data_IF_693132237981
#
_entry.id   IF_693132237981
#
_cell.length_a   1.000
_cell.length_b   1.000
_cell.length_c   1.000
_cell.angle_alpha   90.00
_cell.angle_beta   90.00
_cell.angle_gamma   90.00
#
_symmetry.space_group_name_H-M   'P 1'
#
loop_
_entity.id
_entity.type
_entity.pdbx_description
1 polymer ?
#
# COMPACT_ATOMS: atom_id res chain seq x y z
N UNK A 1 37.69 5.79 -5.16
CA UNK A 1 37.19 4.53 -5.07
C UNK A 1 35.85 4.87 -4.35
N UNK A 2 34.94 5.02 -4.87
CA UNK A 2 33.03 5.19 -4.03
C UNK A 2 32.58 3.87 -4.66
N UNK A 3 32.63 3.42 -3.57
CA UNK A 3 32.00 2.03 -4.45
C UNK A 3 30.21 1.95 -3.91
N UNK A 4 28.95 2.10 -5.05
CA UNK A 4 28.11 1.99 -5.34
C UNK A 4 27.27 1.14 -4.74
N UNK A 5 27.10 0.61 -3.44
CA UNK A 5 26.01 -0.48 -2.72
C UNK A 5 24.95 -0.34 -3.87
N UNK A 6 25.11 -1.11 -4.50
CA UNK A 6 23.82 -1.59 -5.55
C UNK A 6 22.87 -2.32 -4.67
N UNK A 7 21.52 -1.72 -4.52
CA UNK A 7 20.49 -2.66 -3.49
C UNK A 7 20.05 -3.23 -4.40
N UNK A 8 20.43 -4.71 -4.31
CA UNK A 8 19.75 -5.89 -5.07
C UNK A 8 18.26 -6.16 -4.20
N UNK A 9 16.79 -5.70 -5.10
CA UNK A 9 15.56 -6.12 -4.46
C UNK A 9 16.05 -7.65 -4.40
N UNK A 10 15.48 -8.48 -3.48
CA UNK A 10 15.36 -9.87 -3.59
C UNK A 10 13.41 -9.80 -3.46
N UNK A 11 12.91 -9.75 -4.16
CA UNK A 11 11.18 -10.72 -4.58
C UNK A 11 11.40 -12.20 -4.74
N UNK A 12 10.64 -12.64 -3.41
CA UNK A 12 10.26 -13.90 -3.07
C UNK A 12 8.95 -13.96 -3.83
N UNK A 13 8.98 -14.58 -5.22
CA UNK A 13 7.37 -14.73 -5.42
C UNK A 13 7.14 -16.80 -5.42
N UNK A 14 6.46 -17.08 -4.55
CA UNK A 14 6.32 -18.81 -4.14
C UNK A 14 7.67 -19.08 -3.88
N UNK A 15 8.09 -20.17 -3.96
CA UNK A 15 9.29 -21.32 -4.04
C UNK A 15 10.12 -20.80 -4.55
N UNK A 16 10.58 -19.54 -5.58
CA UNK A 16 11.22 -19.41 -6.99
C UNK A 16 11.91 -18.33 -6.04
N UNK A 17 12.72 -18.22 -6.56
CA UNK A 17 14.04 -16.61 -5.94
C UNK A 17 14.53 -16.33 -7.35
N UNK A 18 13.67 -14.93 -7.72
CA UNK A 18 14.65 -14.17 -8.76
C UNK A 18 15.11 -13.16 -8.96
N UNK A 19 16.33 -13.58 -8.88
CA UNK A 19 17.01 -12.48 -9.20
C UNK A 19 16.96 -10.91 -10.15
N UNK A 20 16.00 -10.07 -9.48
CA UNK A 20 16.28 -9.10 -10.96
C UNK A 20 16.97 -8.14 -10.95
N UNK A 21 17.38 -8.19 -12.15
CA UNK A 21 18.09 -7.18 -12.65
C UNK A 21 17.32 -5.58 -13.11
N UNK A 22 18.12 -4.50 -12.33
CA UNK A 22 17.20 -3.53 -12.15
C UNK A 22 15.56 -3.11 -13.04
N UNK A 23 15.67 -3.34 -14.54
CA UNK A 23 14.57 -2.96 -15.57
C UNK A 23 13.94 -3.89 -16.04
N UNK A 24 13.88 -5.09 -15.99
CA UNK A 24 12.80 -5.61 -16.74
C UNK A 24 11.68 -6.95 -16.14
N UNK A 25 12.01 -7.12 -15.03
CA UNK A 25 10.77 -8.36 -14.05
C UNK A 25 10.02 -7.61 -13.11
N UNK A 26 9.79 -6.27 -12.96
CA UNK A 26 9.01 -5.16 -12.29
C UNK A 26 8.21 -5.39 -13.52
N UNK A 27 8.16 -5.30 -14.67
CA UNK A 27 6.96 -5.16 -15.64
C UNK A 27 5.81 -6.23 -15.81
N UNK A 28 6.40 -7.47 -14.80
CA UNK A 28 5.16 -8.78 -15.49
C UNK A 28 4.45 -9.35 -14.41
N UNK A 29 5.42 -9.10 -12.80
CA UNK A 29 4.50 -9.50 -11.87
C UNK A 29 3.14 -8.57 -11.40
N UNK A 30 1.85 -8.34 -11.57
CA UNK A 30 0.97 -7.78 -10.84
C UNK A 30 1.21 -8.10 -9.16
N UNK A 31 0.95 -7.31 -8.77
CA UNK A 31 0.91 -7.56 -6.83
C UNK A 31 -0.50 -8.21 -6.72
N UNK A 32 0.39 -8.55 -5.82
CA UNK A 32 -1.13 -10.14 -5.13
C UNK A 32 -0.59 -9.87 -3.80
N UNK A 33 -1.90 -9.82 -3.25
CA UNK A 33 -2.14 -10.57 -1.60
C UNK A 33 -1.73 -11.93 -1.06
N UNK A 34 -0.74 -11.43 -0.03
CA UNK A 34 -0.39 -12.31 1.47
C UNK A 34 -1.05 -12.34 2.14
N UNK A 35 -1.76 -13.60 3.10
CA UNK A 35 -2.04 -13.60 4.17
C UNK A 35 -0.83 -13.42 5.26
N UNK A 36 0.39 -13.18 4.96
CA UNK A 36 1.31 -12.14 6.12
C UNK A 36 1.07 -11.00 5.84
N UNK A 37 0.34 -10.01 5.31
CA UNK A 37 -0.43 -8.79 5.27
C UNK A 37 -1.11 -8.34 6.24
N UNK A 38 -2.31 -9.79 6.29
CA UNK A 38 -2.87 -9.90 7.47
C UNK A 38 -2.95 -8.82 8.81
N UNK A 39 -3.51 -7.84 9.11
CA UNK A 39 -3.63 -6.91 10.18
C UNK A 39 -4.09 -7.96 11.39
N UNK A 40 -5.26 -9.05 11.34
CA UNK A 40 -5.92 -9.47 12.27
C UNK A 40 -7.25 -8.58 12.18
N UNK A 41 -7.39 -7.27 11.77
CA UNK A 41 -8.68 -6.71 11.58
C UNK A 41 -9.62 -7.05 10.34
N UNK A 42 -10.31 -7.58 10.43
CA UNK A 42 -10.84 -8.35 9.07
C UNK A 42 -11.76 -7.18 7.93
N UNK A 43 -12.05 -6.06 8.27
CA UNK A 43 -12.55 -4.62 7.84
C UNK A 43 -11.03 -4.43 7.13
N UNK A 44 -10.20 -4.11 8.13
CA UNK A 44 -8.93 -3.05 7.23
C UNK A 44 -8.53 -4.37 6.49
N UNK A 45 -8.39 -5.47 6.41
CA UNK A 45 -7.70 -6.32 5.44
C UNK A 45 -8.42 -6.40 3.96
N UNK A 46 -9.93 -6.59 4.08
CA UNK A 46 -10.81 -6.40 3.19
C UNK A 46 -10.82 -4.99 2.49
N UNK A 47 -10.01 -4.33 3.10
CA UNK A 47 -9.60 -2.79 2.32
C UNK A 47 -8.11 -2.84 1.86
N UNK A 48 -7.58 -3.63 2.37
CA UNK A 48 -6.12 -3.60 1.70
C UNK A 48 -6.03 -4.75 0.86
N UNK A 49 -6.87 -6.03 0.49
CA UNK A 49 -7.30 -6.50 -0.47
C UNK A 49 -7.86 -5.55 -1.56
N UNK A 50 -8.69 -4.71 -1.53
CA UNK A 50 -9.00 -3.82 -2.62
C UNK A 50 -8.40 -2.97 -2.98
N UNK A 51 -6.94 -2.35 -2.24
CA UNK A 51 -6.46 -1.70 -2.80
C UNK A 51 -5.39 -1.90 -3.53
N UNK A 52 -5.05 -3.81 -3.20
CA UNK A 52 -4.20 -4.58 -4.24
C UNK A 52 -4.79 -4.75 -5.57
N UNK A 53 -6.10 -5.20 -5.19
CA UNK A 53 -6.80 -5.38 -6.38
C UNK A 53 -7.17 -4.01 -7.59
N UNK A 54 -7.04 -2.96 -7.02
CA UNK A 54 -6.80 -1.75 -7.92
C UNK A 54 -5.36 -1.23 -8.56
N UNK A 55 -4.48 -1.62 -7.70
CA UNK A 55 -3.22 -1.12 -8.00
C UNK A 55 -2.73 -2.32 -8.89
N UNK A 56 -3.19 -3.73 -9.32
CA UNK A 56 -2.64 -4.85 -10.31
C UNK A 56 -3.43 -4.52 -11.29
N UNK A 57 -4.61 -4.06 -11.62
CA UNK A 57 -5.32 -3.21 -12.08
C UNK A 57 -5.27 -2.46 -13.00
N UNK A 58 -4.34 -1.15 -12.17
CA UNK A 58 -3.31 -0.26 -12.99
C UNK A 58 -2.54 -0.95 -13.85
N UNK A 59 -1.56 -2.37 -12.86
CA UNK A 59 -0.30 -2.61 -13.54
C UNK A 59 -0.87 -3.26 -15.15
N UNK A 60 -2.16 -3.70 -15.15
CA UNK A 60 -2.54 -4.51 -16.24
C UNK A 60 -2.97 -3.53 -17.73
N UNK A 61 -3.21 -1.96 -17.67
CA UNK A 61 -3.33 -1.02 -17.77
C UNK A 61 -2.40 -0.41 -18.77
N UNK A 62 -1.18 -0.20 -17.63
CA UNK A 62 -0.19 0.11 -18.07
C UNK A 62 0.09 -0.20 -19.02
N UNK A 63 0.01 -2.21 -19.52
CA UNK A 63 0.87 -2.35 -20.45
C UNK A 63 -0.14 -2.96 -21.83
N UNK A 64 -1.25 -2.68 -21.15
CA UNK A 64 -2.20 -2.66 -22.73
C UNK A 64 -1.80 -1.74 -23.67
N UNK A 65 -2.49 -2.34 -25.10
CA UNK A 65 -2.15 -1.24 -26.41
C UNK A 65 -2.64 -0.13 -25.93
N UNK A 66 -1.88 0.61 -26.30
CA UNK A 66 -2.48 2.49 -26.36
C UNK A 66 -3.93 2.95 -27.30
N UNK A 67 -5.08 3.14 -26.07
CA UNK A 67 -5.96 3.52 -27.15
C UNK A 67 -6.45 4.64 -25.81
N UNK A 68 -7.44 5.05 -26.96
CA UNK A 68 -8.39 6.63 -26.01
C UNK A 68 -9.27 5.77 -24.66
N UNK A 69 -9.68 4.39 -24.68
CA UNK A 69 -10.29 3.61 -23.76
C UNK A 69 -9.66 3.16 -22.51
N UNK A 70 -8.07 2.95 -23.11
CA UNK A 70 -7.08 2.83 -22.23
C UNK A 70 -6.56 3.52 -21.53
N UNK A 71 -6.59 5.05 -21.99
CA UNK A 71 -6.35 6.11 -21.00
C UNK A 71 -7.70 6.11 -20.20
N UNK A 72 -8.70 6.34 -21.19
CA UNK A 72 -10.02 6.76 -20.19
C UNK A 72 -10.20 5.51 -18.91
N UNK A 73 -9.39 4.10 -18.99
CA UNK A 73 -9.39 3.11 -17.90
C UNK A 73 -8.60 3.73 -17.04
N UNK A 74 -6.85 3.95 -17.13
CA UNK A 74 -5.80 4.52 -16.42
C UNK A 74 -6.80 5.48 -15.50
N UNK A 75 -7.20 6.49 -16.18
CA UNK A 75 -8.02 7.90 -15.62
C UNK A 75 -8.94 7.22 -14.09
N UNK A 76 -10.06 6.28 -14.89
CA UNK A 76 -11.07 5.70 -13.89
C UNK A 76 -10.31 4.55 -12.71
N UNK A 77 -9.68 4.11 -13.27
CA UNK A 77 -8.43 3.24 -11.92
C UNK A 77 -7.64 4.26 -10.75
N UNK A 78 -6.93 5.61 -11.03
CA UNK A 78 -6.17 6.01 -10.51
C UNK A 78 -7.35 7.32 -9.57
N UNK A 79 -8.73 7.39 -10.27
CA UNK A 79 -9.75 7.71 -9.12
C UNK A 79 -10.05 6.91 -8.19
N UNK A 80 -10.52 6.10 -8.73
CA UNK A 80 -10.73 5.15 -7.71
C UNK A 80 -9.60 4.40 -6.39
N UNK A 81 -8.77 4.17 -6.54
CA UNK A 81 -7.49 4.27 -5.76
C UNK A 81 -7.21 5.45 -5.02
N UNK A 82 -7.13 6.91 -5.26
CA UNK A 82 -7.50 7.48 -4.66
C UNK A 82 -8.21 7.98 -3.50
N UNK A 83 -9.56 7.77 -4.30
CA UNK A 83 -11.24 7.51 -3.56
C UNK A 83 -10.95 6.86 -2.41
N UNK A 84 -10.63 5.37 -2.72
CA UNK A 84 -10.49 4.01 -1.94
C UNK A 84 -9.44 4.65 -0.98
N UNK A 85 -8.17 4.82 -1.41
CA UNK A 85 -7.30 5.19 -0.16
C UNK A 85 -7.64 6.33 0.87
N UNK A 86 -8.26 7.37 0.81
CA UNK A 86 -8.87 8.37 1.52
C UNK A 86 -10.12 7.82 2.49
N UNK A 87 -10.75 6.50 1.86
CA UNK A 87 -11.50 6.38 2.61
C UNK A 87 -11.17 5.39 3.97
N UNK A 88 -10.39 4.34 3.28
CA UNK A 88 -8.88 3.07 4.15
C UNK A 88 -8.48 4.08 5.00
N UNK A 89 -7.41 5.12 4.83
CA UNK A 89 -7.10 6.00 5.95
C UNK A 89 -8.19 6.16 6.83
N UNK A 90 -9.06 7.21 6.53
CA UNK A 90 -10.22 7.75 7.52
C UNK A 90 -10.72 6.28 8.31
N UNK A 91 -10.52 5.30 8.14
CA UNK A 91 -11.21 4.22 8.47
C UNK A 91 -10.05 3.53 9.38
N UNK A 92 -9.01 3.60 9.04
CA UNK A 92 -7.73 3.60 10.21
C UNK A 92 -8.13 4.16 11.24
N UNK A 93 -7.57 5.50 10.95
CA UNK A 93 -7.69 7.13 11.86
C UNK A 93 -8.25 6.73 12.92
N UNK A 94 -9.75 6.35 12.44
CA UNK A 94 -11.05 6.26 13.34
C UNK A 94 -10.71 5.01 14.19
N UNK A 95 -10.04 3.84 13.87
CA UNK A 95 -9.88 3.20 14.64
C UNK A 95 -9.07 3.49 16.04
N UNK A 96 -7.98 4.47 15.53
CA UNK A 96 -6.84 4.34 16.54
C UNK A 96 -7.11 5.85 17.67
N UNK A 97 -7.73 6.90 16.85
CA UNK A 97 -8.67 7.56 18.08
C UNK A 97 -9.54 7.21 18.93
N UNK A 98 -10.21 5.81 18.59
CA UNK A 98 -10.83 5.04 19.53
C UNK A 98 -10.36 3.93 20.81
N UNK A 99 -8.74 3.57 20.01
CA UNK A 99 -8.01 2.78 21.13
C UNK A 99 -7.22 3.66 21.85
N UNK A 100 -6.91 5.07 21.51
CA UNK A 100 -5.63 5.66 22.12
C UNK A 100 -4.54 5.53 21.40
N UNK A 101 -4.29 5.23 20.47
CA UNK A 101 -2.95 4.53 19.53
C UNK A 101 -2.16 5.68 20.09
N UNK A 102 -1.02 5.36 20.88
CA UNK A 102 -0.16 6.48 20.87
C UNK A 102 0.57 7.07 19.48
N UNK A 103 0.87 6.63 18.50
CA UNK A 103 2.13 6.60 17.24
C UNK A 103 0.68 7.19 16.51
N UNK A 104 -0.71 7.39 16.25
CA UNK A 104 -1.70 8.06 15.82
C UNK A 104 -1.16 9.36 14.68
N UNK A 105 -0.15 10.09 15.36
CA UNK A 105 0.07 11.09 14.93
C UNK A 105 1.36 11.16 13.49
N UNK A 106 2.11 10.19 14.19
CA UNK A 106 3.22 10.04 12.99
C UNK A 106 2.46 9.04 12.12
N UNK A 107 1.60 7.99 12.31
CA UNK A 107 1.00 7.23 11.20
C UNK A 107 0.05 8.13 10.38
N UNK A 108 -0.16 8.98 10.93
CA UNK A 108 -1.34 9.62 10.26
C UNK A 108 -0.51 10.65 8.96
N UNK A 109 0.76 11.22 9.65
CA UNK A 109 1.32 11.47 8.74
C UNK A 109 1.76 11.57 7.60
N UNK A 110 2.05 9.41 7.60
CA UNK A 110 2.90 8.28 6.68
C UNK A 110 0.96 9.01 5.73
N UNK A 111 0.49 8.98 6.06
CA UNK A 111 -1.30 8.98 5.30
C UNK A 111 -1.09 10.14 4.11
N UNK A 112 -0.99 11.17 5.00
CA UNK A 112 -1.02 12.60 4.86
C UNK A 112 -0.08 12.77 3.50
N UNK A 113 1.21 12.36 3.59
CA UNK A 113 2.44 12.65 2.99
C UNK A 113 2.35 11.84 1.68
N UNK A 114 1.27 10.20 1.71
CA UNK A 114 1.18 9.46 0.64
C UNK A 114 0.11 10.35 -0.65
N UNK A 115 -0.86 10.77 0.34
CA UNK A 115 -1.85 11.49 -0.24
C UNK A 115 -1.46 12.67 -0.70
N UNK A 116 -0.69 13.38 -0.65
CA UNK A 116 -0.22 14.73 -1.46
C UNK A 116 0.28 14.30 -2.53
N UNK A 117 1.65 13.18 -1.92
CA UNK A 117 2.44 12.85 -3.16
C UNK A 117 1.77 11.73 -4.04
N UNK A 118 0.77 11.67 -4.10
CA UNK A 118 -0.07 10.37 -5.29
C UNK A 118 -0.96 11.85 -6.20
N UNK A 119 -1.66 12.80 -5.20
CA UNK A 119 -2.14 14.16 -6.46
C UNK A 119 -1.10 14.34 -7.09
N UNK A 120 0.51 14.55 -6.50
CA UNK A 120 1.42 15.47 -7.25
C UNK A 120 1.52 14.49 -9.05
N UNK A 121 1.93 13.16 -8.31
CA UNK A 121 2.31 12.46 -9.66
C UNK A 121 0.62 11.97 -10.75
N UNK A 122 -0.21 12.44 -10.37
CA UNK A 122 -2.00 11.77 -10.65
C UNK A 122 -1.66 12.35 -12.51
N UNK A 123 -1.42 13.30 -12.69
CA UNK A 123 -1.63 13.81 -14.05
C UNK A 123 -0.50 13.32 -15.60
N UNK A 124 0.85 12.65 -14.60
CA UNK A 124 1.52 11.59 -15.15
C UNK A 124 0.90 10.41 -15.07
N UNK A 125 -0.05 10.21 -14.19
CA UNK A 125 0.01 8.45 -14.53
C UNK A 125 -1.59 8.80 -15.81
N UNK A 126 -1.63 10.01 -16.22
CA UNK A 126 -3.08 9.94 -16.81
C UNK A 126 -2.12 10.00 -18.10
N UNK A 127 -1.67 11.07 -18.16
CA UNK A 127 -1.20 11.73 -19.50
C UNK A 127 0.54 11.47 -19.87
N UNK A 128 1.17 11.14 -19.22
CA UNK A 128 2.32 10.32 -18.78
C UNK A 128 2.55 9.19 -19.76
N UNK A 129 4.43 9.38 -20.56
CA UNK A 129 4.82 7.97 -21.17
C UNK A 129 4.24 6.91 -20.08
N UNK A 130 5.12 5.98 -21.02
CA UNK A 130 5.32 4.35 -20.40
C UNK A 130 5.71 4.54 -18.75
N UNK A 131 7.06 4.88 -18.90
CA UNK A 131 8.35 4.83 -17.89
C UNK A 131 7.50 5.55 -16.84
N UNK A 132 7.27 6.98 -17.27
CA UNK A 132 6.50 7.72 -15.84
C UNK A 132 5.45 6.93 -15.21
N UNK A 133 4.42 5.73 -16.23
CA UNK A 133 3.54 5.22 -15.35
C UNK A 133 4.12 3.79 -14.47
N UNK A 134 5.31 3.46 -14.95
CA UNK A 134 6.03 2.23 -14.75
C UNK A 134 6.47 2.70 -13.05
N UNK A 135 7.06 4.01 -12.88
CA UNK A 135 7.77 4.57 -11.75
C UNK A 135 6.72 5.02 -10.54
N UNK A 136 5.09 5.68 -11.04
CA UNK A 136 4.29 5.49 -10.04
C UNK A 136 3.61 4.31 -9.80
N UNK A 137 3.25 3.47 -10.77
CA UNK A 137 3.13 2.15 -10.68
C UNK A 137 4.16 1.56 -9.35
N UNK A 138 5.38 1.30 -9.21
CA UNK A 138 6.60 1.07 -8.50
C UNK A 138 6.48 1.75 -7.24
N UNK A 139 5.99 2.88 -7.36
CA UNK A 139 5.94 3.25 -5.93
C UNK A 139 4.67 3.43 -4.97
N UNK A 140 4.01 3.31 -5.86
CA UNK A 140 2.52 2.70 -4.94
C UNK A 140 2.62 1.55 -4.29
N UNK A 141 3.18 0.65 -5.28
CA UNK A 141 3.15 -1.07 -4.91
C UNK A 141 4.34 -0.93 -3.70
N UNK A 142 5.67 -0.27 -3.68
CA UNK A 142 6.12 -0.49 -2.62
C UNK A 142 5.67 0.43 -1.57
N UNK A 143 5.17 1.55 -1.42
CA UNK A 143 4.64 1.77 -0.43
C UNK A 143 3.67 1.14 -0.17
N UNK A 144 2.47 0.36 -0.57
CA UNK A 144 1.76 -0.14 -0.23
C UNK A 144 2.25 -1.50 0.72
N UNK A 145 3.01 -2.23 0.20
CA UNK A 145 3.42 -2.92 0.86
C UNK A 145 4.02 -3.01 1.86
N UNK A 146 4.99 -1.99 2.06
CA UNK A 146 5.34 -1.29 3.27
C UNK A 146 4.94 -1.04 4.50
N UNK A 147 3.91 0.29 3.92
CA UNK A 147 3.19 0.83 4.61
C UNK A 147 2.28 -0.63 5.81
N UNK A 148 1.81 -1.45 4.63
CA UNK A 148 1.10 -2.62 5.73
C UNK A 148 1.47 -3.16 6.56
N UNK A 149 2.78 -4.09 5.94
CA UNK A 149 3.23 -4.83 6.49
C UNK A 149 4.64 -3.84 7.66
N UNK A 150 4.71 -2.76 7.83
CA UNK A 150 5.51 -1.94 8.70
C UNK A 150 4.22 -1.37 9.98
N UNK A 151 3.86 -0.40 9.47
CA UNK A 151 3.10 0.75 9.95
C UNK A 151 1.73 0.25 10.32
N UNK A 152 1.12 -0.54 9.49
CA UNK A 152 -0.24 -1.33 9.78
C UNK A 152 -0.20 -2.16 10.93
N UNK A 153 1.06 -3.06 10.51
CA UNK A 153 1.19 -3.98 11.88
C UNK A 153 1.63 -3.55 13.10
N UNK A 154 2.23 -2.56 12.83
CA UNK A 154 2.31 -2.02 14.22
C UNK A 154 1.65 -1.55 15.23
N UNK A 155 0.19 -0.97 14.74
CA UNK A 155 -0.84 -0.19 15.07
C UNK A 155 -1.87 -1.65 15.81
N UNK A 156 -1.80 -2.71 14.79
CA UNK A 156 -2.53 -3.46 14.96
C UNK A 156 -2.21 -4.31 16.16
N UNK A 157 -0.88 -4.80 16.36
CA UNK A 157 -0.01 -5.58 17.35
C UNK A 157 -0.27 -4.03 18.90
N UNK A 158 -0.19 -3.19 18.15
CA UNK A 158 -0.65 -2.08 19.73
C UNK A 158 -1.35 -2.40 20.34
N UNK A 159 -2.51 -2.21 19.33
CA UNK A 159 -4.39 -2.09 19.62
C UNK A 159 -4.55 -3.85 20.55
N UNK A 160 -3.92 -4.68 19.78
CA UNK A 160 -3.97 -6.24 20.88
C UNK A 160 -3.50 -6.49 22.05
N UNK A 161 -2.19 -5.96 22.29
CA UNK A 161 -1.88 -6.10 23.66
C UNK A 161 -2.36 -4.72 24.45
N UNK A 162 -2.89 -4.04 24.01
CA UNK A 162 -3.53 -2.84 25.50
C UNK A 162 -5.27 -3.40 25.35
N UNK A 163 -5.46 -3.74 24.39
CA UNK A 163 -7.09 -4.55 24.37
C UNK A 163 -7.05 -5.49 25.69
N UNK A 164 -5.68 -6.29 25.67
CA UNK A 164 -6.22 -7.46 26.79
C UNK A 164 -6.04 -6.76 28.28
N UNK A 165 -5.20 -5.59 28.28
CA UNK A 165 -4.42 -5.00 29.25
C UNK A 165 -6.05 -4.53 30.67
N UNK A 166 -6.73 -3.67 29.53
CA UNK A 166 -7.78 -3.10 29.86
C UNK A 166 -8.81 -4.29 30.40
N UNK A 167 -8.79 -5.65 29.54
CA UNK A 167 -9.58 -6.93 30.36
C UNK A 167 -9.24 -7.07 31.45
N UNK A 168 -7.94 -6.82 31.83
CA UNK A 168 -7.31 -8.03 32.77
C UNK A 168 -7.57 -6.80 34.48
N UNK A 169 -7.25 -5.64 33.82
CA UNK A 169 -7.46 -4.25 35.07
C UNK A 169 -9.28 -4.51 35.18
N UNK A 170 -10.17 -4.20 34.06
CA UNK A 170 -11.39 -5.07 34.54
C UNK A 170 -11.71 -5.95 35.49
N UNK A 171 -11.24 -6.95 35.19
CA UNK A 171 -11.24 -8.27 36.38
C UNK A 171 -10.98 -8.30 37.64
N UNK A 172 -10.01 -7.33 37.73
CA UNK A 172 -9.37 -7.21 39.40
C UNK A 172 -9.62 -6.38 39.89
N UNK A 173 -10.52 -5.44 40.04
CA UNK A 173 -11.55 -4.21 40.08
C UNK A 173 -12.69 -4.39 40.46
N UNK A 174 -13.09 -6.04 40.06
CA UNK A 174 -14.76 -6.40 40.80
C UNK A 174 -14.33 -7.95 41.76
#
# INVERSE_FOLDING_TARGET
>A
MSGLFECIATLKIGENMILVGKNELIKLAPMHWSNRLCTGFPVVDKHHKKLFALTASLNRLIYAPYTDERRTSIEQIALALRNYTIYHFSAEESIFQRNGYEFYAEHKLEHETFVQTVEQVFPQLINGDLKAQEEIYEFLSNWLIQHISESDKRWADWIAEHSVIENQVFERTL
#
